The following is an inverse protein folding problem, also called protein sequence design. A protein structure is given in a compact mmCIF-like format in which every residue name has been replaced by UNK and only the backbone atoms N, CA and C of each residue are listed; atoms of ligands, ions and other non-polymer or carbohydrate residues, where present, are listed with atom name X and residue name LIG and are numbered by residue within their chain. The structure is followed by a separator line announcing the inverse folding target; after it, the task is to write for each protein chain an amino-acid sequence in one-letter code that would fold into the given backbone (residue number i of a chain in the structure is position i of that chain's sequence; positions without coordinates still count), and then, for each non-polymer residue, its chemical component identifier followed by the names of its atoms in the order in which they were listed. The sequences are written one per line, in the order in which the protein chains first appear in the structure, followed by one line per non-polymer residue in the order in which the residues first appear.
data_IF_519811238802
#
_entry.id   IF_519811238802
#
_cell.length_a   1.000
_cell.length_b   1.000
_cell.length_c   1.000
_cell.angle_alpha   90.00
_cell.angle_beta   90.00
_cell.angle_gamma   90.00
#
_symmetry.space_group_name_H-M   'P 1'
#
loop_
_entity.id
_entity.type
_entity.pdbx_description
1 polymer ?
#
# COMPACT_ATOMS: atom_id res chain seq x y z
N UNK A 1 49.48 -26.52 36.57
CA UNK A 1 48.41 -27.20 35.87
C UNK A 1 47.48 -26.51 34.76
N UNK A 2 47.68 -26.33 33.71
CA UNK A 2 46.14 -25.37 33.06
C UNK A 2 45.03 -26.26 33.13
N UNK A 3 43.88 -25.27 33.57
CA UNK A 3 42.47 -26.24 33.68
C UNK A 3 41.59 -25.36 32.38
N UNK A 4 42.10 -26.03 30.96
CA UNK A 4 41.51 -26.07 29.85
C UNK A 4 40.15 -25.57 30.22
N UNK A 5 39.41 -24.72 29.75
CA UNK A 5 38.20 -23.62 29.89
C UNK A 5 37.58 -24.59 28.71
N UNK A 6 36.54 -25.71 29.19
CA UNK A 6 35.65 -26.40 28.09
C UNK A 6 34.75 -25.12 28.13
N UNK A 7 34.23 -24.98 27.15
CA UNK A 7 32.79 -24.55 27.05
C UNK A 7 31.67 -24.78 27.73
N UNK A 8 30.81 -24.24 28.49
CA UNK A 8 29.54 -24.60 29.51
C UNK A 8 28.52 -26.39 28.35
N UNK A 9 28.86 -25.67 26.87
CA UNK A 9 28.23 -26.71 26.60
C UNK A 9 28.68 -28.39 26.19
N UNK A 10 30.32 -28.30 26.62
CA UNK A 10 30.71 -29.16 26.58
C UNK A 10 30.87 -30.27 27.86
N UNK A 11 30.32 -29.41 29.14
CA UNK A 11 30.38 -30.03 30.09
C UNK A 11 29.43 -31.50 30.76
N UNK A 12 29.84 -32.63 30.51
CA UNK A 12 28.85 -33.13 30.05
C UNK A 12 27.92 -33.66 31.61
N UNK A 13 28.33 -33.43 32.95
CA UNK A 13 27.69 -33.51 34.44
C UNK A 13 26.32 -31.66 34.04
N UNK A 14 27.18 -30.72 33.61
CA UNK A 14 26.10 -29.80 33.22
C UNK A 14 24.83 -30.25 32.56
N UNK A 15 25.47 -30.93 31.45
CA UNK A 15 24.29 -31.51 30.39
C UNK A 15 23.42 -32.11 30.89
N UNK A 16 23.30 -33.44 32.07
CA UNK A 16 22.66 -33.68 32.88
C UNK A 16 21.66 -32.65 33.68
N UNK A 17 22.58 -32.12 34.50
CA UNK A 17 21.58 -31.31 35.38
C UNK A 17 20.65 -30.65 34.55
N UNK A 18 20.90 -30.26 33.59
CA UNK A 18 20.06 -29.35 32.64
C UNK A 18 18.79 -29.84 32.17
N UNK A 19 19.37 -31.33 31.41
CA UNK A 19 18.06 -32.20 31.11
C UNK A 19 17.10 -32.54 32.52
N UNK A 20 17.45 -32.73 33.85
CA UNK A 20 16.70 -32.37 35.04
C UNK A 20 15.65 -31.39 35.10
N UNK A 21 16.56 -30.12 34.64
CA UNK A 21 16.04 -28.92 34.85
C UNK A 21 14.35 -28.70 33.68
N UNK A 22 14.92 -29.51 32.91
CA UNK A 22 13.70 -29.32 32.06
C UNK A 22 12.68 -30.21 32.15
N UNK A 23 12.71 -31.11 33.54
CA UNK A 23 11.38 -31.84 34.28
C UNK A 23 11.10 -31.23 35.57
N UNK A 24 11.25 -29.92 35.76
CA UNK A 24 10.15 -29.37 36.44
C UNK A 24 10.53 -29.94 37.97
N UNK A 25 11.56 -30.09 38.25
CA UNK A 25 12.17 -30.99 39.82
C UNK A 25 12.77 -29.77 40.34
N UNK A 26 11.98 -29.14 41.30
CA UNK A 26 12.65 -27.58 42.24
C UNK A 26 13.54 -28.59 43.62
N UNK A 27 14.94 -27.79 43.17
CA UNK A 27 15.41 -27.16 44.02
C UNK A 27 17.00 -27.26 44.19
N UNK A 28 17.81 -25.63 44.52
CA UNK A 28 18.82 -25.46 45.32
C UNK A 28 20.15 -25.79 44.29
N UNK A 29 21.00 -24.31 43.64
CA UNK A 29 21.91 -24.16 42.83
C UNK A 29 22.87 -25.13 44.12
N UNK A 30 23.63 -26.21 43.25
CA UNK A 30 25.11 -26.50 44.12
C UNK A 30 25.92 -25.30 44.40
N UNK A 31 26.51 -25.80 45.60
CA UNK A 31 27.96 -24.79 46.48
C UNK A 31 28.82 -24.29 45.96
N UNK A 32 29.05 -25.45 44.03
CA UNK A 32 30.01 -25.05 43.50
C UNK A 32 29.88 -23.99 42.47
N UNK A 33 28.34 -24.23 41.69
CA UNK A 33 27.88 -22.79 40.98
C UNK A 33 27.91 -21.91 41.43
N UNK A 34 27.31 -21.19 43.05
CA UNK A 34 27.46 -20.52 43.59
C UNK A 34 29.56 -19.82 43.87
N UNK A 35 30.10 -20.71 44.15
CA UNK A 35 31.31 -20.08 43.62
C UNK A 35 31.95 -19.70 42.54
N UNK A 36 31.20 -20.48 41.83
CA UNK A 36 31.59 -20.08 40.04
C UNK A 36 31.24 -18.71 39.78
N UNK A 37 29.97 -18.43 40.22
CA UNK A 37 28.75 -17.43 39.89
C UNK A 37 29.73 -16.10 40.77
N UNK A 38 30.18 -16.17 41.86
CA UNK A 38 30.76 -15.42 42.71
C UNK A 38 32.09 -14.74 41.66
N UNK A 39 33.20 -15.66 41.41
CA UNK A 39 34.22 -15.79 40.61
C UNK A 39 34.13 -14.83 39.40
N UNK A 40 32.83 -14.96 38.88
CA UNK A 40 32.27 -14.55 37.43
C UNK A 40 32.20 -12.75 38.15
N UNK A 41 31.11 -13.08 38.73
CA UNK A 41 30.94 -11.63 38.82
C UNK A 41 32.37 -10.56 40.10
N UNK A 42 32.97 -11.52 40.43
CA UNK A 42 34.54 -10.45 40.99
C UNK A 42 35.16 -10.83 39.48
N UNK A 43 35.45 -11.24 38.36
CA UNK A 43 36.06 -10.91 37.00
C UNK A 43 35.62 -9.80 36.17
N UNK A 44 34.25 -9.66 36.34
CA UNK A 44 33.45 -8.35 35.75
C UNK A 44 34.04 -7.10 36.73
N UNK A 45 33.99 -6.84 38.02
CA UNK A 45 34.45 -6.22 38.78
C UNK A 45 36.15 -5.66 38.40
N UNK A 46 36.90 -6.58 37.48
CA UNK A 46 38.49 -6.26 37.12
C UNK A 46 38.49 -6.19 35.94
N UNK A 47 37.45 -6.06 34.97
CA UNK A 47 37.55 -5.55 33.75
C UNK A 47 38.23 -4.59 33.80
N UNK A 48 39.12 -4.12 32.99
CA UNK A 48 39.81 -2.86 32.57
C UNK A 48 38.52 -1.93 32.01
N UNK A 49 38.74 -0.82 32.48
CA UNK A 49 37.56 -0.05 31.68
C UNK A 49 38.07 0.12 30.26
N UNK A 50 37.48 -0.77 29.39
CA UNK A 50 37.52 -0.61 27.82
C UNK A 50 37.22 1.08 27.84
N UNK A 51 38.17 1.58 27.26
CA UNK A 51 37.81 3.23 26.63
C UNK A 51 36.96 2.64 25.64
N UNK A 52 35.62 3.71 25.70
CA UNK A 52 35.28 3.30 24.22
C UNK A 52 36.02 3.64 22.87
N UNK A 53 35.80 2.55 22.63
CA UNK A 53 36.62 2.63 21.12
C UNK A 53 35.92 3.43 20.22
N UNK A 54 36.33 4.60 20.06
CA UNK A 54 35.93 5.78 19.22
C UNK A 54 35.89 5.05 17.50
N UNK A 55 34.80 4.42 17.26
CA UNK A 55 34.70 3.92 15.75
C UNK A 55 35.91 5.04 15.12
N UNK A 56 37.26 3.61 14.43
CA UNK A 56 37.93 4.91 13.63
C UNK A 56 36.96 5.52 12.63
N UNK A 57 37.11 6.71 11.63
CA UNK A 57 36.33 7.42 11.30
C UNK A 57 36.83 6.80 9.77
N UNK A 58 36.12 6.21 9.48
CA UNK A 58 37.12 5.34 7.82
C UNK A 58 36.95 6.60 6.91
N UNK A 59 38.18 7.65 7.09
CA UNK A 59 38.05 8.72 5.99
C UNK A 59 37.80 8.42 4.22
N UNK A 60 38.07 6.90 4.29
CA UNK A 60 37.74 6.18 2.98
C UNK A 60 36.56 6.04 2.47
N UNK A 61 35.66 5.85 3.48
CA UNK A 61 34.07 5.77 3.08
C UNK A 61 33.16 7.00 4.13
N UNK A 62 32.51 8.00 3.57
CA UNK A 62 31.36 8.75 4.18
C UNK A 62 30.60 7.73 4.50
N UNK A 63 29.61 8.73 5.33
CA UNK A 63 28.51 7.89 6.15
C UNK A 63 27.45 7.98 4.72
N UNK A 64 27.02 6.90 4.31
CA UNK A 64 26.09 6.84 3.38
C UNK A 64 24.56 6.80 3.04
N UNK A 65 24.64 5.56 4.45
CA UNK A 65 22.73 5.56 5.49
C UNK A 65 22.25 6.50 5.83
N UNK A 66 21.51 7.11 5.73
CA UNK A 66 20.65 8.84 6.40
C UNK A 66 19.06 8.27 6.10
N UNK A 67 18.78 7.55 6.95
CA UNK A 67 17.56 6.87 6.98
C UNK A 67 16.32 8.11 7.43
N UNK A 68 16.77 9.55 7.64
CA UNK A 68 15.80 10.41 7.86
C UNK A 68 16.07 11.59 6.99
N UNK A 69 16.93 11.05 5.73
CA UNK A 69 16.91 11.94 4.53
C UNK A 69 18.63 12.83 5.25
N UNK A 70 19.31 13.25 3.87
CA UNK A 70 20.49 13.34 3.76
C UNK A 70 20.36 15.04 4.91
N UNK A 71 21.12 14.84 5.90
CA UNK A 71 21.24 16.51 5.94
C UNK A 71 21.49 17.49 5.26
N UNK A 72 20.98 18.64 5.60
CA UNK A 72 21.34 19.86 4.30
C UNK A 72 22.24 21.18 5.25
N UNK A 73 23.32 20.72 4.70
CA UNK A 73 24.52 21.95 5.41
C UNK A 73 23.61 23.71 5.85
N UNK A 74 23.83 23.67 6.80
CA UNK A 74 24.14 25.51 7.33
C UNK A 74 22.37 25.41 7.39
N UNK A 75 21.25 24.88 7.36
CA UNK A 75 19.90 25.10 8.21
C UNK A 75 19.64 26.38 9.36
N UNK A 76 19.78 27.28 9.24
CA UNK A 76 19.68 28.13 9.86
C UNK A 76 17.98 28.36 11.20
N UNK A 77 17.84 27.17 11.55
CA UNK A 77 16.29 26.75 12.00
C UNK A 77 15.98 28.12 12.73
N UNK A 78 16.94 29.12 13.33
CA UNK A 78 16.00 30.21 14.42
C UNK A 78 15.55 31.46 13.44
N UNK A 79 16.38 31.09 12.34
CA UNK A 79 15.72 32.06 11.29
C UNK A 79 14.50 31.44 10.74
N UNK A 80 14.23 30.41 10.62
CA UNK A 80 12.84 30.02 10.01
C UNK A 80 11.69 30.09 10.95
N UNK A 81 12.15 29.69 12.30
CA UNK A 81 10.69 29.72 13.85
C UNK A 81 10.77 31.29 13.34
N UNK A 82 11.48 32.40 13.56
CA UNK A 82 11.57 33.95 13.71
C UNK A 82 10.53 34.33 12.60
N UNK A 83 10.15 33.38 11.57
CA UNK A 83 9.80 33.75 10.19
C UNK A 83 8.35 33.42 10.36
N UNK A 84 8.24 32.08 11.25
CA UNK A 84 7.05 31.27 11.54
C UNK A 84 6.03 32.04 13.22
N UNK A 85 7.41 32.84 13.63
CA UNK A 85 6.23 33.23 14.88
C UNK A 85 5.93 34.85 14.53
N UNK A 86 6.95 35.63 13.52
CA UNK A 86 5.95 36.71 12.55
C UNK A 86 4.39 36.46 11.83
N UNK A 87 4.28 35.25 11.84
CA UNK A 87 2.87 35.33 10.83
C UNK A 87 2.35 34.61 12.01
N UNK A 88 2.63 33.70 12.94
CA UNK A 88 1.81 33.99 13.95
C UNK A 88 1.13 34.83 14.55
N UNK A 89 2.08 36.04 14.83
CA UNK A 89 1.59 37.35 14.88
C UNK A 89 0.42 38.35 14.77
N UNK A 90 0.05 37.64 13.37
CA UNK A 90 -0.84 38.66 12.51
C UNK A 90 -2.09 37.74 13.23
N UNK A 91 -2.17 36.72 13.55
CA UNK A 91 -3.67 36.33 14.40
C UNK A 91 -4.16 36.37 15.26
N UNK A 92 -5.38 36.58 15.78
CA UNK A 92 -5.93 37.02 17.23
C UNK A 92 -5.19 35.90 18.38
N UNK A 93 -4.39 36.34 19.23
CA UNK A 93 -4.04 35.61 20.64
C UNK A 93 -2.77 34.54 19.78
N UNK A 94 -2.40 34.78 18.51
CA UNK A 94 -0.76 34.77 17.86
C UNK A 94 -1.30 32.61 18.29
N UNK A 95 -2.92 32.14 17.78
CA UNK A 95 -3.75 31.19 17.20
C UNK A 95 -4.19 31.43 15.92
N UNK A 96 -3.93 29.85 15.17
CA UNK A 96 -4.30 29.43 14.19
C UNK A 96 -5.29 28.32 13.94
N UNK A 97 -6.41 28.15 13.23
CA UNK A 97 -6.92 27.45 13.23
C UNK A 97 -6.89 26.86 11.84
N UNK A 98 -7.65 25.91 11.75
CA UNK A 98 -7.56 24.88 10.49
C UNK A 98 -7.77 25.59 9.01
N UNK A 99 -8.72 26.38 9.02
CA UNK A 99 -8.91 27.40 8.17
C UNK A 99 -7.66 28.37 7.49
N UNK A 100 -6.97 28.88 8.64
CA UNK A 100 -6.10 29.64 8.52
C UNK A 100 -4.40 28.77 8.36
N UNK A 101 -4.31 27.93 8.40
CA UNK A 101 -3.24 26.88 8.93
C UNK A 101 -2.72 26.63 7.04
N UNK A 102 -3.09 26.83 5.82
CA UNK A 102 -2.74 26.68 4.83
C UNK A 102 -1.88 28.63 4.47
N UNK A 103 -2.27 29.27 5.23
CA UNK A 103 -1.22 30.32 5.34
C UNK A 103 0.19 30.23 6.24
N UNK A 104 0.21 29.08 7.29
CA UNK A 104 1.37 28.92 8.12
C UNK A 104 1.83 27.46 7.13
N UNK A 105 1.78 26.81 6.57
CA UNK A 105 1.84 25.75 5.59
C UNK A 105 2.93 26.59 3.98
N UNK A 106 2.32 27.22 3.71
CA UNK A 106 3.32 28.31 2.16
C UNK A 106 3.99 28.81 2.58
N UNK A 107 4.72 29.37 4.20
CA UNK A 107 5.33 30.07 4.65
C UNK A 107 6.91 29.84 4.16
N UNK A 108 7.66 30.38 3.46
CA UNK A 108 8.89 30.12 3.55
C UNK A 108 9.73 29.54 4.59
N UNK A 109 9.16 29.19 5.64
CA UNK A 109 9.82 28.70 6.56
C UNK A 109 9.52 27.38 6.67
N UNK A 110 8.20 26.87 6.53
CA UNK A 110 7.78 25.56 6.03
C UNK A 110 8.12 24.49 4.72
N UNK A 111 7.36 25.56 4.18
CA UNK A 111 7.92 25.61 2.22
C UNK A 111 7.13 24.37 1.95
N UNK A 112 5.74 23.88 2.72
CA UNK A 112 5.21 22.67 2.46
C UNK A 112 3.58 23.10 1.71
N UNK A 113 3.38 22.30 1.05
CA UNK A 113 2.32 22.40 -0.28
C UNK A 113 1.43 22.85 1.09
N UNK A 114 -0.14 23.39 0.22
CA UNK A 114 -1.16 24.30 0.62
C UNK A 114 -1.70 23.06 1.62
N UNK A 115 -1.95 21.56 1.27
CA UNK A 115 -2.79 20.73 1.42
C UNK A 115 -1.87 19.52 2.65
N UNK A 116 -0.74 19.72 3.06
CA UNK A 116 -0.07 20.19 4.30
C UNK A 116 -0.59 20.44 5.44
N UNK A 117 -1.67 21.52 5.15
CA UNK A 117 -2.02 22.20 6.46
C UNK A 117 -2.57 21.38 7.39
N UNK A 118 -3.06 20.51 7.08
CA UNK A 118 -4.27 19.70 7.94
C UNK A 118 -3.20 18.18 8.50
N UNK A 119 -2.04 17.62 7.70
CA UNK A 119 -1.18 17.40 8.70
C UNK A 119 -0.66 18.51 9.62
N UNK A 120 0.11 19.12 9.23
CA UNK A 120 0.30 20.54 10.45
C UNK A 120 -0.40 20.71 11.45
N UNK A 121 -1.43 21.03 11.33
CA UNK A 121 -2.62 20.84 12.46
C UNK A 121 -2.71 20.12 13.04
N UNK A 122 -3.10 18.98 12.62
CA UNK A 122 -3.07 17.49 13.69
C UNK A 122 -1.76 17.26 14.25
N UNK A 123 -0.75 16.97 14.22
CA UNK A 123 0.66 17.14 14.87
C UNK A 123 1.02 18.04 15.52
N UNK A 124 0.24 19.03 15.24
CA UNK A 124 0.61 20.50 16.32
C UNK A 124 -0.61 20.23 17.76
N UNK A 125 -1.43 19.33 17.52
CA UNK A 125 -2.63 19.15 18.55
C UNK A 125 -3.61 20.08 18.07
N UNK A 126 -3.86 21.01 16.92
CA UNK A 126 -5.09 21.43 16.86
C UNK A 126 -6.54 20.74 17.43
N UNK A 127 -6.76 19.63 16.92
CA UNK A 127 -7.94 18.94 16.96
C UNK A 127 -8.48 18.90 17.81
N UNK A 128 -7.55 18.87 19.40
CA UNK A 128 -8.27 18.95 20.66
C UNK A 128 -8.23 20.17 21.22
N UNK A 129 -8.43 21.17 20.67
CA UNK A 129 -8.58 22.33 20.58
C UNK A 129 -9.70 23.67 19.61
N UNK A 130 -9.25 22.81 18.61
CA UNK A 130 -10.06 23.89 17.49
C UNK A 130 -8.69 24.57 17.12
N UNK A 131 -7.35 24.89 17.52
CA UNK A 131 -6.91 25.64 17.43
C UNK A 131 -5.58 25.39 17.93
N UNK A 132 -4.20 25.61 17.12
CA UNK A 132 -2.57 25.59 17.46
C UNK A 132 -1.99 27.11 17.91
N UNK A 133 -1.77 27.01 19.17
CA UNK A 133 -0.64 28.44 19.51
C UNK A 133 0.38 28.31 18.38
N UNK A 134 1.14 29.56 19.01
CA UNK A 134 2.28 29.54 18.55
C UNK A 134 3.49 28.75 18.75
N UNK A 135 3.61 28.54 20.38
CA UNK A 135 4.26 27.75 21.22
C UNK A 135 4.01 26.51 20.71
N UNK A 136 3.32 25.81 20.70
CA UNK A 136 2.84 24.59 20.08
C UNK A 136 3.53 24.05 18.96
N UNK A 137 3.19 25.40 18.09
CA UNK A 137 3.72 24.92 16.40
C UNK A 137 5.19 25.03 16.51
N UNK A 138 5.69 25.68 17.11
CA UNK A 138 7.22 25.98 16.70
C UNK A 138 7.72 24.97 18.00
N UNK A 139 7.45 24.65 18.75
CA UNK A 139 8.39 22.90 19.55
C UNK A 139 7.96 22.23 18.78
N UNK A 140 6.77 21.80 17.99
CA UNK A 140 6.58 20.47 17.11
C UNK A 140 7.71 21.08 15.83
N UNK A 141 7.24 21.49 15.30
CA UNK A 141 7.78 22.26 13.65
C UNK A 141 9.85 22.23 14.01
N UNK A 142 10.01 22.96 15.34
CA UNK A 142 11.63 22.77 15.63
C UNK A 142 12.09 21.28 15.71
N UNK A 143 11.39 20.87 16.07
CA UNK A 143 11.66 19.08 16.01
C UNK A 143 11.79 18.56 14.94
N UNK A 144 10.72 18.91 14.17
CA UNK A 144 10.63 18.19 12.41
C UNK A 144 12.43 18.83 12.04
N UNK A 145 12.32 20.26 11.87
CA UNK A 145 13.15 20.36 11.31
C UNK A 145 14.81 19.93 11.97
N UNK A 146 15.26 19.60 12.96
CA UNK A 146 15.75 18.61 13.33
C UNK A 146 16.32 17.01 13.01
N UNK A 147 15.10 16.48 12.70
CA UNK A 147 14.90 15.14 12.49
C UNK A 147 14.43 14.34 11.35
N UNK A 148 14.20 15.49 10.16
CA UNK A 148 13.28 15.15 8.90
C UNK A 148 13.86 16.15 7.91
N UNK A 149 14.53 15.76 6.69
CA UNK A 149 15.73 16.16 6.36
C UNK A 149 15.16 15.90 4.88
N UNK A 150 13.77 15.04 4.77
CA UNK A 150 13.58 15.39 3.14
C UNK A 150 11.81 14.87 4.02
N UNK A 151 11.29 15.21 2.42
CA UNK A 151 9.67 15.64 2.79
C UNK A 151 9.05 14.07 2.73
N UNK A 152 9.48 13.35 2.51
CA UNK A 152 8.82 11.75 2.41
C UNK A 152 8.92 11.45 3.89
N UNK A 153 9.76 12.09 4.91
CA UNK A 153 9.96 11.79 5.92
C UNK A 153 9.25 12.85 6.88
N UNK A 154 9.08 13.92 6.36
CA UNK A 154 8.33 15.44 7.10
C UNK A 154 6.75 14.32 7.32
N UNK A 155 6.49 13.83 6.00
CA UNK A 155 5.25 14.19 6.06
C UNK A 155 4.97 12.61 6.91
N UNK A 156 5.95 12.08 6.76
CA UNK A 156 5.48 10.72 7.79
C UNK A 156 5.21 11.15 8.99
N UNK A 157 6.43 11.35 9.78
CA UNK A 157 6.36 12.36 10.84
C UNK A 157 5.14 12.87 11.73
N UNK A 158 4.51 13.83 10.56
CA UNK A 158 3.33 14.74 10.96
C UNK A 158 2.33 13.65 10.47
N UNK A 159 1.91 12.79 10.19
CA UNK A 159 0.85 11.61 10.50
C UNK A 159 1.10 10.41 11.14
N UNK A 160 2.35 10.11 11.23
CA UNK A 160 2.27 8.94 12.28
C UNK A 160 1.85 8.84 13.58
N UNK A 161 1.03 8.03 14.07
CA UNK A 161 0.96 7.53 15.33
C UNK A 161 2.66 7.63 16.24
N UNK A 162 2.11 7.92 18.02
CA UNK A 162 3.43 8.29 18.57
C UNK A 162 4.06 6.72 18.47
N UNK A 163 5.25 6.99 18.31
CA UNK A 163 6.28 6.13 18.05
C UNK A 163 6.53 4.89 16.98
N UNK A 164 5.52 5.12 15.96
CA UNK A 164 5.71 4.58 14.54
C UNK A 164 6.29 4.97 13.65
N UNK A 165 7.09 4.33 13.20
CA UNK A 165 8.42 4.60 11.16
C UNK A 165 7.35 4.27 9.85
N UNK A 166 5.85 4.26 10.15
CA UNK A 166 5.22 3.91 9.45
C UNK A 166 3.75 4.60 9.21
N UNK A 167 3.46 4.32 8.20
CA UNK A 167 1.56 4.89 7.63
C UNK A 167 0.71 3.85 7.82
N UNK A 168 -0.26 3.62 8.86
CA UNK A 168 -1.80 2.51 8.26
C UNK A 168 -2.85 3.83 7.64
N UNK A 169 -3.64 2.58 7.36
CA UNK A 169 -4.87 3.26 6.61
C UNK A 169 -5.16 4.67 7.19
N UNK A 170 -5.66 4.56 8.65
CA UNK A 170 -6.68 5.21 9.30
C UNK A 170 -5.31 6.69 9.32
N UNK A 171 -4.23 6.68 9.21
CA UNK A 171 -3.55 8.11 8.88
C UNK A 171 -3.44 8.85 8.02
N UNK A 172 -3.82 8.47 7.40
CA UNK A 172 -4.39 9.16 5.82
C UNK A 172 -6.03 10.15 6.06
N UNK A 173 -7.00 9.49 7.07
CA UNK A 173 -7.90 10.16 7.06
C UNK A 173 -7.92 11.87 7.48
N UNK A 174 -7.04 11.92 8.84
CA UNK A 174 -7.55 13.39 8.83
C UNK A 174 -7.16 14.47 7.49
N UNK A 175 -6.17 13.94 6.53
CA UNK A 175 -5.64 14.74 5.51
C UNK A 175 -6.79 14.37 4.35
N UNK A 176 -6.77 13.69 4.35
CA UNK A 176 -8.18 13.48 3.19
C UNK A 176 -9.67 14.03 3.75
N UNK A 177 -9.94 14.22 4.56
CA UNK A 177 -10.86 15.07 5.13
C UNK A 177 -10.66 16.28 4.65
N UNK A 178 -9.42 16.75 5.15
CA UNK A 178 -9.21 18.33 4.64
C UNK A 178 -8.89 18.33 3.07
N UNK A 179 -9.05 18.05 2.35
CA UNK A 179 -8.48 17.52 0.72
C UNK A 179 -10.28 17.76 0.61
N UNK A 180 -11.22 17.10 0.50
CA UNK A 180 -12.50 17.11 0.54
C UNK A 180 -13.13 18.49 0.89
N UNK A 181 -12.83 18.69 1.99
CA UNK A 181 -13.48 20.30 2.94
C UNK A 181 -12.89 21.27 2.12
N UNK A 182 -11.80 21.39 1.37
CA UNK A 182 -10.95 22.68 1.15
C UNK A 182 -10.74 22.58 -0.54
N UNK A 183 -10.82 21.65 -0.85
CA UNK A 183 -10.70 21.54 -2.70
C UNK A 183 -12.23 22.22 -3.53
N UNK A 184 -11.88 22.83 -4.32
CA UNK A 184 -13.17 23.20 -4.74
C UNK A 184 -13.93 22.25 -5.74
N UNK A 185 -12.78 21.64 -6.94
CA UNK A 185 -13.41 20.54 -7.37
C UNK A 185 -14.09 19.35 -6.46
N UNK A 186 -14.08 19.55 -5.19
CA UNK A 186 -15.23 18.65 -3.92
C UNK A 186 -16.13 19.14 -3.30
N UNK A 187 -16.17 20.13 -3.99
CA UNK A 187 -17.30 21.03 -2.99
C UNK A 187 -18.79 20.34 -2.76
N UNK A 188 -18.94 20.05 -3.83
CA UNK A 188 -20.15 19.31 -3.92
C UNK A 188 -20.19 18.06 -3.17
N UNK A 189 -19.03 17.12 -2.61
CA UNK A 189 -19.25 16.36 -2.20
C UNK A 189 -19.60 16.75 -0.14
N UNK A 190 -19.35 17.61 0.09
CA UNK A 190 -19.12 17.93 1.37
C UNK A 190 -20.62 18.18 1.93
N UNK A 191 -21.73 17.74 1.43
CA UNK A 191 -23.37 17.94 1.14
C UNK A 191 -23.72 16.64 1.56
N UNK A 192 -22.90 15.60 0.99
CA UNK A 192 -23.39 14.19 0.34
C UNK A 192 -22.65 13.61 1.81
N UNK A 193 -22.94 13.09 3.27
CA UNK A 193 -22.01 12.44 4.16
C UNK A 193 -21.75 11.05 3.58
N UNK A 194 -23.08 10.54 2.98
CA UNK A 194 -22.86 8.73 2.59
C UNK A 194 -21.27 8.65 1.92
N UNK A 195 -21.15 9.46 0.58
CA UNK A 195 -20.48 9.73 -0.42
C UNK A 195 -19.16 10.03 -0.07
N UNK A 196 -19.10 11.10 1.03
CA UNK A 196 -17.93 11.66 1.80
C UNK A 196 -16.96 10.72 1.95
N UNK A 197 -17.44 9.44 3.30
CA UNK A 197 -16.88 8.49 3.89
C UNK A 197 -16.22 7.20 2.83
N UNK A 198 -17.01 7.08 1.12
CA UNK A 198 -16.60 6.50 0.88
C UNK A 198 -15.37 7.01 -0.25
N UNK A 199 -15.30 8.04 -0.58
CA UNK A 199 -14.56 8.60 -1.32
C UNK A 199 -13.24 8.51 -0.84
N UNK A 200 -13.50 8.88 0.59
CA UNK A 200 -11.59 8.95 1.43
C UNK A 200 -11.39 7.45 1.32
N UNK A 201 -12.44 6.29 1.65
CA UNK A 201 -11.93 5.26 1.59
C UNK A 201 -11.30 4.71 0.37
N UNK A 202 -11.94 4.75 -0.48
CA UNK A 202 -11.24 4.66 -1.84
C UNK A 202 -10.03 5.40 -2.43
N UNK A 203 -9.76 6.86 -1.92
CA UNK A 203 -8.41 7.04 -2.13
C UNK A 203 -7.02 6.88 -1.08
N UNK A 204 -7.89 6.11 -0.05
CA UNK A 204 -6.99 5.24 0.84
C UNK A 204 -6.40 3.86 0.44
N UNK A 205 -7.65 3.28 -0.20
CA UNK A 205 -7.16 2.31 -1.07
C UNK A 205 -6.01 2.41 -2.56
N UNK A 206 -6.59 3.54 -2.98
CA UNK A 206 -5.79 3.98 -4.74
C UNK A 206 -4.33 4.46 -3.89
N UNK A 207 -4.09 5.26 -2.41
CA UNK A 207 -3.05 5.41 -1.99
C UNK A 207 -1.93 4.10 -1.91
N UNK A 208 -2.47 3.17 -1.24
CA UNK A 208 -1.84 1.67 -0.37
C UNK A 208 -1.85 0.80 -1.76
N UNK A 209 -2.52 1.05 -2.51
CA UNK A 209 -2.37 0.08 -3.77
C UNK A 209 -0.99 0.42 -4.76
N UNK A 210 -0.89 1.74 -4.75
CA UNK A 210 0.20 2.61 -5.86
C UNK A 210 1.21 2.33 -4.79
N UNK A 211 1.56 2.86 -3.02
CA UNK A 211 2.33 3.25 -2.66
C UNK A 211 3.23 2.18 -1.50
N UNK A 212 1.88 0.89 -1.17
CA UNK A 212 2.42 0.22 -0.40
C UNK A 212 2.14 -1.44 -0.75
N UNK A 213 4.08 -0.77 -1.80
CA UNK A 213 4.53 -1.88 -2.82
C UNK A 213 4.81 -3.60 -2.15
N UNK A 214 5.32 -3.02 -0.76
CA UNK A 214 5.17 -4.28 0.43
C UNK A 214 3.98 -5.45 0.84
N UNK A 215 3.14 -4.90 0.68
CA UNK A 215 1.61 -6.00 1.09
C UNK A 215 1.85 -5.23 2.57
N UNK A 216 2.47 -4.91 3.25
CA UNK A 216 2.65 -4.93 4.70
C UNK A 216 1.53 -4.12 5.46
N UNK A 217 0.55 -3.47 4.57
CA UNK A 217 -0.16 -2.31 5.44
C UNK A 217 0.51 -1.30 6.14
N UNK A 218 1.57 -1.56 5.96
CA UNK A 218 2.14 -0.01 6.44
C UNK A 218 3.02 0.87 5.33
N UNK A 219 2.59 1.92 5.09
CA UNK A 219 3.83 2.54 4.19
C UNK A 219 4.85 3.43 5.04
N UNK A 220 6.06 2.60 4.79
CA UNK A 220 7.37 2.87 5.23
C UNK A 220 7.93 4.80 3.97
N UNK A 221 8.67 5.57 4.98
CA UNK A 221 9.36 6.45 4.29
C UNK A 221 10.28 6.02 2.89
N UNK A 222 10.54 5.09 2.41
CA UNK A 222 11.26 4.31 1.24
C UNK A 222 10.21 4.46 0.36
N UNK A 223 9.09 3.28 0.86
CA UNK A 223 8.03 3.45 -0.35
C UNK A 223 7.40 4.75 -0.90
N UNK A 224 7.22 5.45 0.03
CA UNK A 224 6.67 7.32 -0.01
C UNK A 224 8.03 7.83 -0.86
N UNK A 225 8.80 7.64 -0.77
CA UNK A 225 10.21 8.28 -1.56
C UNK A 225 10.07 7.97 -2.94
N UNK A 226 9.58 6.64 -3.64
CA UNK A 226 9.63 6.06 -4.37
C UNK A 226 8.33 5.88 -5.60
N UNK A 227 7.22 6.70 -4.98
CA UNK A 227 5.99 6.77 -5.05
C UNK A 227 5.89 8.23 -5.73
N UNK A 228 5.13 8.33 -6.69
CA UNK A 228 4.79 10.04 -7.24
C UNK A 228 3.63 10.97 -6.45
N UNK A 229 3.25 9.97 -4.69
CA UNK A 229 2.61 10.02 -3.92
C UNK A 229 2.07 12.08 -3.42
N UNK A 230 3.50 12.27 -3.33
CA UNK A 230 3.93 13.39 -2.35
C UNK A 230 3.79 14.70 -3.42
N UNK A 231 4.17 14.60 -5.02
CA UNK A 231 3.91 15.62 -5.58
C UNK A 231 2.68 15.52 -6.63
N UNK A 232 1.57 14.37 -6.51
CA UNK A 232 0.17 14.42 -6.40
C UNK A 232 -0.20 15.13 -5.29
N UNK A 233 0.40 15.41 -4.17
CA UNK A 233 -0.31 16.30 -3.08
C UNK A 233 -0.28 17.74 -3.38
N UNK A 234 1.40 18.32 -3.78
CA UNK A 234 1.45 19.28 -4.12
C UNK A 234 0.41 19.67 -5.45
N UNK A 235 0.32 19.33 -6.63
CA UNK A 235 -0.71 19.31 -7.34
C UNK A 235 -2.07 19.56 -6.76
N UNK A 236 -2.26 19.45 -5.99
CA UNK A 236 -4.16 19.45 -5.53
C UNK A 236 -4.10 20.94 -5.46
N UNK A 237 -3.14 22.08 -5.10
CA UNK A 237 -3.49 23.57 -4.81
C UNK A 237 -3.24 24.18 -6.28
N UNK A 238 -2.25 23.56 -7.41
CA UNK A 238 -2.85 23.68 -8.68
C UNK A 238 -3.57 23.24 -9.48
N UNK A 239 -3.87 22.17 -9.27
CA UNK A 239 -5.41 21.98 -10.01
C UNK A 239 -6.24 21.94 -9.96
N UNK A 240 -7.62 22.80 -10.33
CA UNK A 240 -8.64 22.73 -9.54
C UNK A 240 -9.68 21.77 -10.33
N UNK A 241 -9.67 21.10 -11.52
CA UNK A 241 -10.13 20.16 -12.06
C UNK A 241 -9.80 18.83 -11.09
N UNK A 242 -10.48 18.48 -10.29
CA UNK A 242 -9.73 16.89 -9.15
C UNK A 242 -9.60 15.95 -10.04
N UNK A 243 -10.24 15.62 -11.27
CA UNK A 243 -10.02 14.47 -12.14
C UNK A 243 -9.27 14.34 -12.84
N UNK A 244 -8.23 15.48 -12.90
CA UNK A 244 -7.13 15.20 -13.80
C UNK A 244 -6.42 14.95 -12.84
N UNK A 245 -6.19 14.38 -11.49
CA UNK A 245 -5.57 13.95 -10.75
C UNK A 245 -5.63 12.64 -10.81
N UNK A 246 -5.41 11.69 -11.43
CA UNK A 246 -5.88 10.77 -11.91
C UNK A 246 -5.33 9.54 -11.04
N UNK A 247 -4.06 9.48 -11.03
CA UNK A 247 -3.54 8.38 -10.28
C UNK A 247 -3.75 8.43 -8.29
N UNK A 248 -4.96 9.14 -7.83
CA UNK A 248 -5.02 9.33 -6.10
C UNK A 248 -6.41 9.72 -6.37
N UNK A 249 -6.68 10.92 -6.94
CA UNK A 249 -7.79 11.89 -6.01
C UNK A 249 -9.00 12.20 -7.33
N UNK A 250 -8.72 11.56 -8.14
CA UNK A 250 -10.15 11.66 -9.48
C UNK A 250 -11.50 11.20 -8.87
N UNK A 251 -12.17 12.07 -8.95
CA UNK A 251 -13.84 11.56 -8.36
C UNK A 251 -14.45 10.57 -9.11
N UNK A 252 -14.38 11.13 -10.96
CA UNK A 252 -15.06 10.40 -11.91
C UNK A 252 -14.52 8.37 -11.69
N UNK A 253 -13.22 8.65 -11.27
CA UNK A 253 -12.56 7.19 -10.54
C UNK A 253 -13.15 6.45 -9.42
N UNK A 254 -13.34 7.19 -8.43
CA UNK A 254 -14.22 7.24 -7.52
C UNK A 254 -15.97 6.26 -7.51
N UNK A 255 -16.27 7.41 -8.54
CA UNK A 255 -17.53 6.91 -8.75
C UNK A 255 -17.75 5.39 -9.48
N UNK A 256 -17.22 5.37 -10.58
CA UNK A 256 -17.22 4.49 -11.39
C UNK A 256 -16.93 2.97 -10.21
N UNK A 257 -16.04 2.87 -9.66
CA UNK A 257 -15.76 2.15 -8.27
C UNK A 257 -16.97 1.95 -7.49
N UNK A 258 -17.60 2.97 -7.02
CA UNK A 258 -18.52 3.13 -5.98
C UNK A 258 -19.90 2.50 -6.75
N UNK A 259 -20.35 2.50 -7.96
CA UNK A 259 -21.51 2.29 -8.84
C UNK A 259 -21.29 0.86 -8.96
N UNK A 260 -20.03 0.40 -9.65
CA UNK A 260 -20.00 -1.03 -9.75
C UNK A 260 -20.35 -1.68 -8.20
N UNK A 261 -19.93 -1.36 -7.26
CA UNK A 261 -19.75 -1.92 -6.31
C UNK A 261 -21.59 -2.17 -5.32
N UNK A 262 -21.90 -0.89 -5.52
CA UNK A 262 -23.55 -0.48 -5.37
C UNK A 262 -24.47 -1.57 -6.14
N UNK A 263 -24.12 -1.74 -7.49
CA UNK A 263 -24.99 -2.72 -7.77
C UNK A 263 -24.90 -4.14 -7.45
N UNK A 264 -23.68 -4.57 -6.67
CA UNK A 264 -23.59 -5.66 -6.31
C UNK A 264 -23.77 -6.01 -4.91
N UNK A 265 -24.21 -4.71 -4.06
CA UNK A 265 -24.15 -4.71 -2.87
C UNK A 265 -25.65 -4.40 -2.59
N UNK A 266 -26.91 -5.61 -3.22
CA UNK A 266 -28.11 -5.43 -3.26
C UNK A 266 -28.92 -4.80 -2.08
N UNK A 267 -28.32 -5.62 -0.72
CA UNK A 267 -28.83 -5.09 0.59
C UNK A 267 -28.24 -4.54 1.24
N UNK A 268 -27.32 -3.63 0.55
CA UNK A 268 -26.89 -2.16 1.40
C UNK A 268 -25.72 -2.63 2.59
N UNK A 269 -25.86 -3.80 3.02
CA UNK A 269 -24.79 -4.21 3.58
C UNK A 269 -23.33 -3.51 4.00
N UNK A 270 -22.84 -3.23 2.65
CA UNK A 270 -21.40 -2.83 2.50
C UNK A 270 -20.64 -4.00 2.67
N UNK A 271 -20.91 -5.00 2.50
CA UNK A 271 -20.34 -6.14 1.72
C UNK A 271 -20.88 -7.00 0.82
N UNK A 272 -19.60 -7.79 -0.26
CA UNK A 272 -20.65 -8.41 -1.34
C UNK A 272 -19.62 -10.45 -0.75
N UNK A 273 -20.77 -10.75 -1.32
CA UNK A 273 -20.23 -12.51 -0.99
C UNK A 273 -19.73 -13.05 -2.50
N UNK A 274 -19.25 -14.04 -2.49
CA UNK A 274 -18.85 -14.98 -3.80
C UNK A 274 -20.28 -14.77 -5.02
N UNK A 275 -21.37 -14.97 -4.76
CA UNK A 275 -22.46 -15.45 -5.86
C UNK A 275 -22.65 -13.53 -5.94
N UNK A 276 -22.17 -12.57 -5.34
CA UNK A 276 -22.07 -10.96 -5.82
C UNK A 276 -21.56 -10.79 -6.45
N UNK A 277 -20.11 -11.40 -6.52
CA UNK A 277 -19.09 -10.90 -7.15
C UNK A 277 -19.39 -11.85 -8.49
N UNK A 278 -19.66 -12.76 -8.66
CA UNK A 278 -19.81 -13.50 -10.09
C UNK A 278 -20.98 -12.74 -11.01
N UNK A 279 -21.70 -12.10 -10.25
CA UNK A 279 -22.28 -11.17 -11.09
C UNK A 279 -22.26 -10.24 -12.13
N UNK A 280 -20.24 -9.77 -11.60
CA UNK A 280 -19.60 -8.55 -11.85
C UNK A 280 -19.45 -9.02 -13.76
N UNK A 281 -19.64 -8.52 -14.34
CA UNK A 281 -19.59 -8.60 -15.91
C UNK A 281 -19.84 -9.96 -16.81
N UNK A 282 -21.20 -10.10 -16.26
CA UNK A 282 -21.40 -11.16 -16.97
C UNK A 282 -20.90 -12.11 -16.95
N UNK A 283 -20.64 -12.93 -15.84
CA UNK A 283 -19.26 -13.72 -14.86
C UNK A 283 -17.96 -13.50 -16.10
N UNK A 284 -17.50 -12.98 -16.65
CA UNK A 284 -16.39 -13.30 -17.64
C UNK A 284 -15.47 -13.72 -16.11
N UNK A 285 -15.00 -13.16 -15.33
CA UNK A 285 -14.27 -14.23 -14.35
C UNK A 285 -14.56 -15.33 -13.70
N UNK A 286 -13.81 -16.76 -13.91
CA UNK A 286 -14.16 -17.90 -13.31
C UNK A 286 -14.37 -17.61 -11.63
N UNK A 287 -15.40 -18.75 -11.54
CA UNK A 287 -16.03 -19.30 -10.14
C UNK A 287 -13.89 -19.69 -9.37
N UNK A 288 -13.31 -20.24 -10.07
CA UNK A 288 -12.50 -20.91 -8.93
C UNK A 288 -11.14 -19.88 -9.10
N UNK A 289 -11.52 -18.79 -9.69
CA UNK A 289 -10.73 -17.45 -9.05
C UNK A 289 -11.04 -16.65 -8.35
N UNK A 290 -12.65 -16.61 -8.41
CA UNK A 290 -13.12 -15.95 -7.40
C UNK A 290 -13.27 -16.75 -6.06
N UNK A 291 -13.54 -18.08 -5.65
CA UNK A 291 -13.10 -18.22 -5.02
C UNK A 291 -11.86 -17.95 -4.40
N UNK A 292 -10.77 -17.97 -4.93
CA UNK A 292 -9.33 -17.46 -4.48
C UNK A 292 -9.40 -15.81 -3.60
N UNK A 293 -9.97 -15.18 -4.27
CA UNK A 293 -10.31 -13.64 -3.89
C UNK A 293 -10.71 -13.92 -2.03
N UNK A 294 -11.99 -14.85 -2.09
CA UNK A 294 -11.96 -15.08 -0.93
C UNK A 294 -11.78 -16.35 0.26
N UNK A 295 -10.64 -16.36 -0.11
CA UNK A 295 -9.40 -17.53 0.70
C UNK A 295 -8.71 -16.83 1.48
N UNK A 296 -8.55 -15.54 1.74
CA UNK A 296 -7.23 -14.76 2.37
C UNK A 296 -6.30 -14.63 1.54
N UNK A 297 -6.53 -15.13 -0.09
CA UNK A 297 -5.04 -14.72 -0.76
C UNK A 297 -4.74 -13.04 -0.83
N UNK A 298 -5.70 -12.64 -0.91
CA UNK A 298 -5.31 -11.04 -1.40
C UNK A 298 -5.96 -10.44 -0.52
N UNK A 299 -6.76 -10.56 0.76
CA UNK A 299 -7.80 -10.37 1.77
C UNK A 299 -6.47 -9.56 2.91
N UNK A 300 -6.76 -8.46 3.20
CA UNK A 300 -5.69 -7.67 4.29
C UNK A 300 -5.71 -8.34 5.41
N UNK A 301 -6.86 -8.33 6.14
CA UNK A 301 -7.60 -8.39 7.57
C UNK A 301 -8.01 -10.08 7.32
N UNK A 302 -7.11 -10.55 8.53
CA UNK A 302 -7.55 -11.96 8.83
C UNK A 302 -8.78 -12.40 9.14
N UNK A 303 -9.68 -12.47 8.07
CA UNK A 303 -11.13 -12.96 8.22
C UNK A 303 -11.81 -13.49 8.68
N UNK A 304 -11.22 -14.30 10.03
CA UNK A 304 -11.20 -14.77 11.77
C UNK A 304 -12.42 -14.34 12.12
N UNK A 305 -13.05 -13.39 11.49
CA UNK A 305 -14.63 -12.79 12.21
C UNK A 305 -15.71 -12.77 11.00
N UNK A 306 -15.23 -12.50 9.70
CA UNK A 306 -16.40 -12.57 8.66
C UNK A 306 -15.85 -13.52 7.63
N UNK A 307 -16.44 -15.00 7.45
CA UNK A 307 -16.67 -15.74 6.82
C UNK A 307 -16.93 -15.33 5.44
N UNK A 308 -16.60 -14.95 4.56
CA UNK A 308 -16.80 -15.15 3.01
C UNK A 308 -17.68 -14.12 2.52
N UNK A 309 -17.49 -13.03 2.99
CA UNK A 309 -17.52 -11.79 2.60
C UNK A 309 -16.57 -10.37 2.50
N UNK A 310 -16.36 -10.05 1.50
CA UNK A 310 -15.67 -8.87 0.61
C UNK A 310 -15.87 -7.77 1.08
N UNK A 311 -15.13 -6.29 1.55
CA UNK A 311 -15.77 -5.02 2.10
C UNK A 311 -15.70 -4.46 0.94
N UNK A 312 -16.23 -2.82 1.04
CA UNK A 312 -16.13 -2.42 -0.18
C UNK A 312 -14.33 -1.70 -0.10
N UNK A 313 -13.95 -2.00 0.32
CA UNK A 313 -12.57 -1.50 0.89
C UNK A 313 -11.60 -2.96 -0.04
N UNK A 314 -12.15 -4.17 -0.02
CA UNK A 314 -11.47 -4.82 -0.85
C UNK A 314 -11.85 -5.45 -2.46
N UNK A 315 -13.18 -4.81 -2.84
CA UNK A 315 -14.01 -4.39 -3.72
C UNK A 315 -13.14 -3.16 -4.64
N UNK A 316 -12.42 -2.20 -4.04
CA UNK A 316 -11.51 -1.39 -4.69
C UNK A 316 -10.47 -2.13 -5.14
N UNK A 317 -9.84 -2.86 -4.46
CA UNK A 317 -8.47 -3.52 -5.00
C UNK A 317 -8.80 -4.61 -5.68
N UNK A 318 -9.60 -5.46 -6.00
CA UNK A 318 -10.21 -6.51 -6.75
C UNK A 318 -10.85 -5.69 -8.38
N UNK A 319 -11.50 -4.31 -8.19
CA UNK A 319 -11.46 -4.19 -9.43
C UNK A 319 -10.39 -3.20 -10.37
N UNK A 320 -9.76 -2.61 -9.77
CA UNK A 320 -8.40 -2.32 -10.48
C UNK A 320 -7.79 -3.22 -10.73
N UNK A 321 -7.78 -4.02 -9.61
CA UNK A 321 -6.78 -5.20 -10.27
C UNK A 321 -7.15 -6.14 -11.31
N UNK A 322 -8.46 -6.07 -11.62
CA UNK A 322 -8.98 -6.77 -13.01
C UNK A 322 -9.22 -6.29 -13.82
N UNK A 323 -9.15 -4.93 -14.22
CA UNK A 323 -8.89 -3.66 -15.21
C UNK A 323 -8.17 -3.37 -15.86
N UNK A 324 -6.89 -3.55 -14.87
CA UNK A 324 -5.06 -3.18 -15.16
C UNK A 324 -4.42 -4.28 -14.71
N UNK A 325 -4.37 -5.63 -15.24
CA UNK A 325 -3.92 -6.50 -15.20
C UNK A 325 -2.39 -6.65 -15.32
N UNK A 326 -2.08 -5.17 -16.16
CA UNK A 326 -0.34 -4.93 -16.67
C UNK A 326 0.10 -4.05 -15.43
N UNK A 327 -0.04 -3.65 -14.20
CA UNK A 327 0.55 -3.07 -13.37
C UNK A 327 0.80 -4.01 -12.13
N UNK A 328 2.55 -3.88 -11.70
CA UNK A 328 2.69 -4.50 -10.42
C UNK A 328 1.58 -5.43 -9.62
N UNK A 329 1.16 -4.20 -9.08
CA UNK A 329 0.03 -4.75 -7.83
C UNK A 329 -0.83 -5.44 -8.52
N UNK A 330 -1.28 -5.39 -9.58
CA UNK A 330 -2.06 -6.37 -10.40
C UNK A 330 -1.61 -7.51 -10.29
N UNK A 331 -0.62 -7.64 -10.92
CA UNK A 331 0.58 -9.23 -11.53
C UNK A 331 0.57 -9.15 -10.00
N UNK A 332 0.92 -9.24 -8.77
CA UNK A 332 1.42 -9.81 -7.44
C UNK A 332 -0.60 -10.26 -7.20
N UNK A 333 -1.40 -8.99 -7.27
CA UNK A 333 -2.72 -9.86 -6.91
C UNK A 333 -3.06 -10.94 -7.23
N UNK A 334 -3.02 -11.19 -8.35
CA UNK A 334 -3.39 -12.05 -9.66
C UNK A 334 -2.33 -13.77 -9.34
N UNK A 335 -0.70 -13.39 -9.13
CA UNK A 335 0.00 -14.42 -8.66
C UNK A 335 -0.67 -14.68 -7.40
N UNK A 336 -1.17 -13.88 -6.75
CA UNK A 336 -1.35 -14.75 -5.34
C UNK A 336 -2.57 -15.45 -5.08
N UNK A 337 -3.60 -15.16 -6.38
CA UNK A 337 -4.46 -16.43 -6.32
C UNK A 337 -4.45 -17.40 -6.89
N UNK A 338 -3.45 -17.60 -7.62
CA UNK A 338 -3.11 -18.36 -8.28
C UNK A 338 -2.54 -19.44 -8.14
N UNK A 339 -1.59 -18.95 -7.12
CA UNK A 339 -0.80 -19.77 -6.17
C UNK A 339 -1.11 -20.77 -5.40
N UNK A 340 -1.41 -21.50 -5.21
CA UNK A 340 -2.97 -22.19 -4.04
C UNK A 340 -1.77 -22.85 -3.21
N UNK A 341 -0.76 -23.71 -3.55
CA UNK A 341 0.05 -23.61 -2.13
C UNK A 341 1.07 -22.56 -1.44
N UNK A 342 1.07 -21.55 -2.22
CA UNK A 342 1.59 -20.25 -1.25
C UNK A 342 3.31 -20.43 -2.00
N UNK A 343 3.83 -21.42 -2.39
CA UNK A 343 5.55 -21.54 -2.77
C UNK A 343 6.03 -20.64 -3.55
N UNK A 344 5.57 -19.72 -4.14
CA UNK A 344 6.23 -19.08 -5.01
C UNK A 344 6.09 -19.55 -6.63
N UNK A 345 5.64 -20.09 -7.08
CA UNK A 345 5.66 -20.89 -8.71
C UNK A 345 4.45 -21.00 -8.67
N UNK A 346 4.32 -20.73 -9.78
CA UNK A 346 2.76 -21.66 -10.47
C UNK A 346 3.28 -23.18 -11.39
N UNK A 347 2.69 -24.05 -10.51
CA UNK A 347 2.87 -25.82 -11.39
C UNK A 347 2.00 -25.81 -12.19
N UNK A 348 2.45 -26.98 -12.91
CA UNK A 348 1.38 -27.58 -14.08
C UNK A 348 0.05 -27.81 -13.71
N UNK A 349 -0.40 -28.48 -12.02
CA UNK A 349 -1.17 -28.47 -11.69
C UNK A 349 -2.31 -27.00 -11.80
N UNK A 350 -1.89 -25.73 -11.04
CA UNK A 350 -2.54 -25.10 -10.45
C UNK A 350 -2.80 -24.32 -12.15
N UNK A 351 -2.37 -24.27 -13.28
CA UNK A 351 -2.51 -24.09 -14.36
C UNK A 351 -3.47 -24.29 -15.30
N UNK A 352 -3.44 -25.95 -14.65
CA UNK A 352 -4.70 -27.06 -15.71
C UNK A 352 -6.02 -26.51 -14.67
N UNK A 353 -5.87 -26.07 -13.32
CA UNK A 353 -6.93 -26.47 -12.24
C UNK A 353 -7.51 -24.89 -12.41
N UNK A 354 -6.87 -23.89 -12.90
CA UNK A 354 -7.71 -22.64 -13.64
C UNK A 354 -8.20 -22.85 -15.26
N UNK A 355 -7.42 -23.66 -15.83
CA UNK A 355 -7.64 -23.36 -17.53
C UNK A 355 -9.15 -24.43 -17.45
N UNK A 356 -9.23 -25.94 -16.64
CA UNK A 356 -10.18 -26.88 -16.31
C UNK A 356 -11.56 -26.15 -16.98
N UNK A 357 -11.78 -25.07 -16.34
CA UNK A 357 -12.89 -24.21 -16.16
C UNK A 357 -13.08 -23.14 -17.53
N UNK A 358 -12.09 -22.52 -17.73
CA UNK A 358 -11.75 -21.96 -19.23
C UNK A 358 -12.31 -22.71 -20.12
N UNK A 359 -11.88 -23.90 -20.52
CA UNK A 359 -12.60 -24.78 -21.33
C UNK A 359 -13.66 -24.79 -21.50
N UNK A 360 -14.69 -25.38 -20.04
CA UNK A 360 -15.82 -25.76 -20.06
C UNK A 360 -16.80 -24.28 -20.35
N UNK A 361 -16.20 -23.24 -19.60
CA UNK A 361 -16.75 -21.61 -20.33
C UNK A 361 -16.87 -21.79 -21.50
N UNK A 362 -15.78 -22.14 -22.37
CA UNK A 362 -15.66 -21.83 -24.35
C UNK A 362 -16.77 -22.90 -24.28
N UNK A 363 -16.73 -23.76 -23.99
CA UNK A 363 -17.55 -24.64 -25.03
C UNK A 363 -18.63 -24.50 -24.33
N UNK A 364 -19.19 -24.09 -23.31
CA UNK A 364 -20.61 -23.66 -23.46
C UNK A 364 -21.34 -22.39 -24.47
N UNK A 365 -20.16 -21.52 -25.19
CA UNK A 365 -20.14 -20.87 -25.91
C UNK A 365 -19.89 -21.21 -27.58
N UNK A 366 -19.49 -22.19 -27.41
CA UNK A 366 -20.07 -23.57 -28.80
C UNK A 366 -17.93 -22.76 -29.57
N UNK A 367 -17.66 -22.37 -28.63
CA UNK A 367 -16.01 -22.49 -28.96
C UNK A 367 -15.21 -23.61 -28.63
N UNK A 368 -14.26 -24.23 -29.70
CA UNK A 368 -13.60 -25.11 -29.43
C UNK A 368 -12.70 -24.71 -28.21
N UNK A 369 -12.00 -25.03 -27.18
CA UNK A 369 -10.84 -24.82 -26.15
C UNK A 369 -9.66 -25.55 -26.80
N UNK A 370 -8.24 -24.91 -26.55
CA UNK A 370 -7.27 -25.67 -27.01
C UNK A 370 -6.69 -26.58 -25.94
N UNK A 371 -6.17 -27.69 -26.62
CA UNK A 371 -5.91 -28.52 -25.62
C UNK A 371 -4.82 -27.81 -24.46
N UNK A 372 -4.78 -28.86 -23.09
CA UNK A 372 -3.72 -27.76 -21.89
C UNK A 372 -2.65 -28.08 -22.42
N UNK A 373 -1.89 -28.83 -23.35
CA UNK A 373 -0.48 -29.01 -23.14
C UNK A 373 -0.03 -28.07 -24.41
N UNK A 374 -1.28 -27.46 -25.67
CA UNK A 374 -0.45 -26.71 -26.21
C UNK A 374 -0.76 -25.38 -26.15
N UNK A 375 -2.19 -25.00 -25.37
CA UNK A 375 -1.98 -23.98 -24.43
C UNK A 375 -0.77 -23.55 -23.43
N UNK A 376 -0.42 -24.07 -22.30
CA UNK A 376 0.71 -24.65 -21.70
C UNK A 376 1.93 -24.38 -22.89
N UNK A 377 2.30 -24.94 -24.09
CA UNK A 377 3.67 -24.47 -24.32
C UNK A 377 3.33 -23.65 -25.13
N UNK A 378 1.96 -22.31 -25.66
CA UNK A 378 2.22 -20.67 -25.86
C UNK A 378 2.39 -19.99 -24.31
N UNK A 379 1.98 -20.35 -23.21
CA UNK A 379 1.70 -19.86 -22.33
C UNK A 379 3.62 -19.42 -21.80
N UNK A 380 4.11 -20.59 -21.65
CA UNK A 380 6.02 -21.38 -21.14
C UNK A 380 6.38 -20.38 -22.68
N UNK A 381 6.34 -20.27 -24.16
CA UNK A 381 6.94 -19.02 -24.62
C UNK A 381 6.89 -18.03 -24.51
N UNK A 382 5.36 -17.43 -24.61
CA UNK A 382 5.00 -15.86 -23.81
C UNK A 382 5.95 -15.50 -22.39
N UNK A 383 5.86 -16.26 -21.63
CA UNK A 383 6.66 -15.65 -20.05
C UNK A 383 8.05 -16.23 -20.44
N UNK A 384 8.63 -17.08 -21.13
CA UNK A 384 9.45 -17.41 -21.05
C UNK A 384 10.62 -17.82 -19.32
N UNK A 385 9.86 -18.41 -18.27
CA UNK A 385 10.52 -18.45 -17.12
C UNK A 385 11.76 -18.64 -16.97
N UNK A 386 12.26 -18.19 -16.31
CA UNK A 386 14.08 -18.31 -16.03
C UNK A 386 14.44 -19.63 -15.94
N UNK A 387 13.82 -20.62 -14.85
CA UNK A 387 13.82 -21.83 -14.52
C UNK A 387 12.47 -22.55 -15.30
N UNK A 388 12.89 -23.26 -16.37
CA UNK A 388 11.82 -24.47 -17.57
C UNK A 388 10.83 -24.97 -16.62
N UNK A 389 9.59 -24.63 -16.63
CA UNK A 389 8.27 -25.34 -16.24
C UNK A 389 8.07 -24.83 -14.35
N UNK A 390 8.75 -23.51 -14.47
CA UNK A 390 8.81 -22.43 -13.07
C UNK A 390 8.18 -21.13 -13.14
N UNK A 391 6.97 -20.97 -12.92
CA UNK A 391 6.52 -19.60 -13.37
C UNK A 391 6.20 -18.75 -12.39
N UNK A 392 7.60 -17.87 -12.01
CA UNK A 392 7.39 -17.17 -10.90
C UNK A 392 6.83 -15.91 -10.89
N UNK A 393 6.40 -15.00 -9.96
CA UNK A 393 5.93 -13.52 -10.23
C UNK A 393 6.92 -12.97 -11.30
N UNK A 394 8.15 -13.05 -10.92
CA UNK A 394 9.03 -12.60 -11.20
C UNK A 394 9.45 -12.45 -13.15
N UNK A 395 9.12 -13.78 -13.13
CA UNK A 395 9.21 -13.92 -14.69
C UNK A 395 7.53 -13.41 -15.54
N UNK A 396 6.69 -12.90 -14.70
CA UNK A 396 5.34 -12.38 -15.19
C UNK A 396 5.44 -11.01 -15.17
N UNK A 397 6.07 -10.52 -14.26
CA UNK A 397 6.99 -9.08 -13.79
C UNK A 397 7.79 -8.73 -15.37
N UNK A 398 8.60 -9.71 -15.91
CA UNK A 398 9.49 -9.42 -16.84
C UNK A 398 8.98 -9.60 -18.22
N UNK A 399 8.17 -10.24 -17.90
CA UNK A 399 7.62 -10.67 -19.38
C UNK A 399 6.49 -9.66 -20.72
N UNK A 400 6.35 -8.46 -19.18
CA UNK A 400 4.96 -7.80 -20.20
C UNK A 400 4.04 -8.26 -20.72
N UNK A 401 3.45 -8.94 -20.70
CA UNK A 401 2.38 -9.85 -21.38
C UNK A 401 1.69 -10.72 -20.39
N UNK A 402 1.61 -10.58 -18.72
CA UNK A 402 0.97 -10.97 -17.84
C UNK A 402 -0.53 -10.85 -17.80
N UNK A 403 -1.43 -9.68 -18.58
CA UNK A 403 -2.22 -9.73 -18.75
C UNK A 403 -2.95 -10.77 -19.76
N UNK A 404 -2.22 -11.17 -20.65
CA UNK A 404 -2.78 -12.16 -21.57
C UNK A 404 -2.55 -13.69 -21.13
N UNK A 405 -1.42 -13.73 -20.17
CA UNK A 405 -1.70 -14.64 -19.16
C UNK A 405 -2.74 -15.27 -18.21
N UNK A 406 -3.03 -14.00 -17.74
CA UNK A 406 -4.13 -14.31 -16.80
C UNK A 406 -5.25 -14.44 -17.35
N UNK A 407 -5.59 -13.29 -18.59
CA UNK A 407 -6.80 -13.46 -19.05
C UNK A 407 -7.46 -14.93 -19.73
N UNK A 408 -6.27 -15.90 -20.15
CA UNK A 408 -6.10 -17.07 -20.74
C UNK A 408 -6.52 -18.19 -19.81
N UNK A 409 -6.32 -17.79 -18.44
CA UNK A 409 -6.51 -18.87 -17.53
C UNK A 409 -7.90 -19.03 -16.30
N UNK A 410 -8.83 -17.50 -16.60
CA UNK A 410 -9.69 -17.59 -15.63
C UNK A 410 -10.60 -15.68 -16.10
N UNK A 411 -10.13 -15.56 -17.37
CA UNK A 411 -11.35 -14.42 -17.66
C UNK A 411 -11.73 -14.64 -18.99
N UNK A 412 -13.20 -15.25 -19.59
CA UNK A 412 -13.19 -16.09 -21.13
C UNK A 412 -13.43 -14.00 -21.87
N UNK A 413 -14.13 -13.38 -21.48
CA UNK A 413 -14.93 -12.21 -22.18
C UNK A 413 -12.93 -11.47 -22.88
N UNK A 414 -12.29 -10.88 -22.06
CA UNK A 414 -10.81 -10.64 -22.06
C UNK A 414 -10.22 -11.57 -23.08
N UNK A 415 -9.93 -12.59 -22.65
CA UNK A 415 -9.06 -13.88 -23.48
C UNK A 415 -9.60 -13.70 -25.39
N UNK A 416 -11.46 -14.02 -24.99
CA UNK A 416 -11.63 -14.19 -26.45
C UNK A 416 -11.46 -12.54 -27.28
N UNK A 417 -11.33 -11.85 -26.57
CA UNK A 417 -10.86 -10.07 -27.05
C UNK A 417 -9.10 -10.04 -27.79
N UNK A 418 -8.66 -10.84 -27.13
CA UNK A 418 -7.49 -10.69 -27.14
C UNK A 418 -6.98 -11.94 -28.68
N UNK A 419 -7.91 -13.28 -28.59
CA UNK A 419 -7.73 -14.00 -29.68
C UNK A 419 -8.40 -13.39 -31.38
N UNK A 420 -9.59 -12.93 -30.61
CA UNK A 420 -10.20 -11.48 -31.80
C UNK A 420 -8.84 -10.81 -32.65
N UNK A 421 -8.23 -10.22 -31.90
CA UNK A 421 -7.71 -8.60 -32.01
C UNK A 421 -6.48 -9.21 -33.22
N UNK A 422 -6.55 -8.26 -34.22
CA UNK A 422 -5.93 -8.36 -35.44
C UNK A 422 -3.98 -8.40 -34.75
N UNK A 423 -3.09 -9.21 -35.29
CA UNK A 423 -1.65 -9.28 -34.95
C UNK A 423 -0.84 -8.05 -35.47
N UNK A 424 -1.51 -7.46 -36.33
CA UNK A 424 -0.55 -6.15 -36.48
C UNK A 424 -1.09 -5.06 -36.08
N UNK A 425 -2.89 -4.93 -35.61
CA UNK A 425 -2.83 -3.79 -34.17
C UNK A 425 -2.08 -4.06 -33.29
N UNK A 426 -1.80 -5.37 -32.77
CA UNK A 426 -1.31 -5.99 -31.23
C UNK A 426 0.43 -5.55 -31.48
N UNK A 427 1.16 -5.96 -32.93
CA UNK A 427 2.33 -5.51 -32.94
C UNK A 427 2.45 -4.05 -32.66
N UNK A 428 1.42 -2.80 -33.39
CA UNK A 428 2.01 -1.38 -33.21
C UNK A 428 1.56 -1.20 -31.97
N UNK A 429 0.65 -1.90 -30.91
CA UNK A 429 0.50 -1.21 -29.53
C UNK A 429 1.49 -1.83 -29.05
N UNK A 430 2.12 -2.37 -28.78
CA UNK A 430 3.34 -3.10 -28.11
C UNK A 430 5.16 -1.68 -28.39
N UNK A 431 4.43 -1.53 -29.52
CA UNK A 431 5.65 -0.27 -29.63
C UNK A 431 5.54 1.40 -29.20
N UNK A 432 4.11 1.61 -29.06
CA UNK A 432 3.57 2.95 -28.52
C UNK A 432 3.81 3.04 -26.62
N UNK A 433 4.30 1.76 -26.05
CA UNK A 433 3.69 1.87 -24.43
C UNK A 433 4.57 2.79 -23.84
N UNK A 434 4.99 4.08 -23.80
CA UNK A 434 5.28 5.00 -23.67
C UNK A 434 4.99 6.17 -22.61
N UNK A 435 3.72 6.35 -23.56
CA UNK A 435 2.98 7.99 -23.36
C UNK A 435 1.18 7.46 -23.52
N UNK A 436 0.91 5.98 -23.69
CA UNK A 436 -1.03 5.08 -23.07
C UNK A 436 -1.20 5.61 -22.15
N UNK A 437 -2.59 6.25 -21.75
CA UNK A 437 -3.74 6.38 -20.68
C UNK A 437 -3.66 5.00 -20.27
N UNK A 438 -3.55 4.51 -19.04
CA UNK A 438 -3.60 3.28 -18.49
C UNK A 438 -4.87 2.75 -18.74
N UNK A 439 -4.47 1.39 -18.62
CA UNK A 439 -6.24 0.37 -18.87
C UNK A 439 -7.33 0.80 -17.94
N UNK A 440 -6.75 0.91 -16.58
CA UNK A 440 -7.58 1.33 -15.64
C UNK A 440 -8.11 3.20 -16.13
N UNK A 441 -7.29 3.50 -16.28
CA UNK A 441 -7.96 5.08 -16.65
C UNK A 441 -8.80 5.35 -17.83
N UNK A 442 -8.37 4.11 -18.56
CA UNK A 442 -9.39 4.39 -19.76
C UNK A 442 -10.91 3.66 -19.53
N UNK A 443 -10.64 2.72 -18.44
CA UNK A 443 -12.44 2.14 -18.17
C UNK A 443 -13.09 2.95 -17.42
N UNK A 444 -12.28 3.52 -16.45
CA UNK A 444 -12.83 4.58 -15.45
C UNK A 444 -13.30 5.50 -16.49
N UNK A 445 -12.75 6.54 -17.63
CA UNK A 445 -13.38 7.64 -18.15
C UNK A 445 -14.45 6.56 -19.34
N UNK A 446 -14.61 5.93 -19.99
CA UNK A 446 -15.63 5.47 -20.59
C UNK A 446 -17.05 4.87 -20.04
N UNK A 447 -16.65 3.93 -18.71
CA UNK A 447 -17.44 3.51 -17.24
C UNK A 447 -18.71 4.83 -16.77
N UNK A 448 -17.67 5.80 -16.53
CA UNK A 448 -18.07 7.73 -16.46
C UNK A 448 -19.37 7.77 -16.91
N UNK A 449 -18.68 8.00 -18.28
CA UNK A 449 -19.58 8.38 -19.32
C UNK A 449 -20.93 7.86 -19.50
N UNK A 450 -20.62 6.32 -19.56
CA UNK A 450 -21.46 5.75 -19.66
C UNK A 450 -22.78 5.76 -18.55
N UNK A 451 -22.67 5.86 -17.12
CA UNK A 451 -23.15 6.25 -15.74
C UNK A 451 -23.43 7.89 -16.32
N UNK A 452 -23.33 9.01 -16.71
CA UNK A 452 -23.87 9.51 -16.50
C UNK A 452 -24.55 10.18 -17.81
N UNK A 453 -24.73 9.28 -19.09
CA UNK A 453 -25.42 9.17 -20.21
C UNK A 453 -26.64 8.32 -19.75
N UNK A 454 -26.82 6.96 -19.16
CA UNK A 454 -27.83 6.66 -18.38
C UNK A 454 -28.94 7.14 -17.17
N UNK A 455 -27.53 8.13 -16.53
CA UNK A 455 -28.74 9.18 -15.23
C UNK A 455 -29.57 10.26 -16.33
N UNK A 456 -28.79 10.82 -17.22
CA UNK A 456 -29.45 11.47 -18.25
C UNK A 456 -30.68 11.42 -18.37
N UNK A 457 -30.34 9.73 -19.31
CA UNK A 457 -32.02 9.51 -19.67
C UNK A 457 -32.75 8.67 -19.07
N UNK A 458 -32.41 8.29 -17.89
CA UNK A 458 -33.70 8.25 -16.79
C UNK A 458 -34.77 8.91 -16.30
N UNK A 459 -33.58 10.68 -16.00
CA UNK A 459 -34.51 11.78 -15.74
C UNK A 459 -35.47 12.20 -17.13
N UNK A 460 -35.27 12.21 -18.14
CA UNK A 460 -36.00 12.25 -19.55
C UNK A 460 -37.21 11.27 -19.75
N UNK A 461 -37.20 10.20 -18.87
CA UNK A 461 -38.64 9.12 -19.30
C UNK A 461 -39.24 9.13 -17.70
N UNK A 462 -38.44 10.18 -16.80
CA UNK A 462 -39.05 10.62 -15.70
C UNK A 462 -40.02 11.53 -15.61
N UNK A 463 -39.42 12.55 -16.48
CA UNK A 463 -40.82 13.85 -17.13
C UNK A 463 -41.72 13.90 -18.04
N UNK A 464 -42.15 12.68 -18.63
CA UNK A 464 -42.88 12.33 -19.44
C UNK A 464 -44.28 11.67 -19.00
#
# INVERSE_FOLDING_TARGET
MRMKEISLRQDPDLRKELALLARGCDFVLPSRFKKRLKAFQQGQAQAKKEEPVTPALSESIPKFYFPQGQPQANINIDNLISKIEKIFSQFPDERVTIKDMGLVAKVSACECPLYWKAPLFHAAGGDRRGYVSVHKFVAMWRKVLQSCHDDAYKFLHLLAKPGCSYLEQEDFIPFLQDVVDSHTGLAFLKEASDFHSRYITTVVQRIFYNVNRSWTGKITCSELRRSSFLQNVALLEEEEEINQLTEFFSYEHFYVIYCKFWELDTDHDLYIDQRDLMRHNDQAVSHRIIERIFSGAVTRYHLSFFKCRLSYADFVWFLISEEDKKTETSIEYWFRCMDLDGDGVLSMYELQYFYQEQCQKLEAMAVEPLPFEDCLCQMLDMVKPEIPGMITLRDLKRCKLSHIFFDTFFNIEKYLDHEQRDPLLAARDAETVGQEISDWERYAAEEYDNLVAEEAANEQNNDG
#
